data_IF_028804597249
#
_entry.id   IF_028804597249
#
_cell.length_a   1.000
_cell.length_b   1.000
_cell.length_c   1.000
_cell.angle_alpha   90.00
_cell.angle_beta   90.00
_cell.angle_gamma   90.00
#
_symmetry.space_group_name_H-M   'P 1'
#
loop_
_entity.id
_entity.type
_entity.pdbx_description
1 polymer ?
#
# COMPACT_ATOMS: atom_id res chain seq x y z
N UNK A 1 27.31 -17.89 -16.90
CA UNK A 1 25.43 -18.07 -17.00
C UNK A 1 25.15 -17.87 -15.68
N UNK A 2 25.64 -18.26 -15.07
CA UNK A 2 24.25 -18.12 -13.80
C UNK A 2 24.81 -17.00 -12.96
N UNK A 3 25.94 -16.30 -13.09
CA UNK A 3 26.31 -14.63 -12.49
C UNK A 3 25.51 -13.96 -13.38
N UNK A 4 25.65 -13.96 -14.27
CA UNK A 4 24.95 -13.12 -15.30
C UNK A 4 23.36 -13.00 -15.14
N UNK A 5 22.79 -14.14 -15.03
CA UNK A 5 21.64 -13.86 -14.53
C UNK A 5 21.53 -13.66 -12.75
N UNK A 6 21.90 -13.71 -12.12
CA UNK A 6 22.02 -13.52 -10.95
C UNK A 6 22.09 -12.21 -10.60
N UNK A 7 22.90 -11.14 -11.50
CA UNK A 7 22.95 -9.61 -11.58
C UNK A 7 21.87 -9.24 -12.32
N UNK A 8 21.32 -9.40 -13.04
CA UNK A 8 19.86 -9.23 -13.94
C UNK A 8 18.98 -9.34 -12.87
N UNK A 9 18.58 -10.09 -12.11
CA UNK A 9 17.99 -10.12 -10.76
C UNK A 9 17.64 -9.19 -10.14
N UNK A 10 18.98 -9.14 -9.81
CA UNK A 10 19.70 -8.04 -8.66
C UNK A 10 18.90 -6.77 -9.09
N UNK A 11 19.12 -6.29 -10.43
CA UNK A 11 19.28 -5.09 -10.86
C UNK A 11 16.77 -5.12 -11.20
N UNK A 12 16.71 -5.96 -11.23
CA UNK A 12 15.07 -5.85 -11.39
C UNK A 12 14.81 -5.83 -10.35
N UNK A 13 15.28 -6.74 -8.99
CA UNK A 13 15.10 -6.55 -7.78
C UNK A 13 15.07 -5.43 -7.01
N UNK A 14 16.39 -4.53 -7.33
CA UNK A 14 16.39 -3.16 -7.25
C UNK A 14 15.45 -2.26 -7.85
N UNK A 15 14.95 -2.27 -9.00
CA UNK A 15 13.62 -1.28 -10.03
C UNK A 15 12.22 -1.95 -8.74
N UNK A 16 12.22 -3.11 -8.56
CA UNK A 16 11.03 -3.35 -8.21
C UNK A 16 10.69 -2.78 -6.58
N UNK A 17 12.09 -2.84 -5.38
CA UNK A 17 11.89 -2.46 -4.45
C UNK A 17 11.93 -0.85 -4.20
N UNK A 18 12.84 -0.19 -5.09
CA UNK A 18 12.82 1.34 -5.28
C UNK A 18 11.50 1.89 -5.48
N UNK A 19 10.72 1.42 -6.41
CA UNK A 19 9.48 1.64 -6.98
C UNK A 19 7.98 1.62 -5.75
N UNK A 20 8.25 0.24 -5.19
CA UNK A 20 7.51 -0.38 -4.11
C UNK A 20 7.36 0.78 -2.82
N UNK A 21 8.91 1.06 -2.92
CA UNK A 21 8.96 2.40 -1.53
C UNK A 21 8.64 3.63 -1.75
N UNK A 22 9.30 3.82 -2.82
CA UNK A 22 8.94 5.30 -3.16
C UNK A 22 7.71 5.95 -3.87
N UNK A 23 7.01 4.86 -4.31
CA UNK A 23 6.03 5.23 -5.24
C UNK A 23 6.42 5.72 -7.04
N UNK A 24 5.45 5.53 -7.68
CA UNK A 24 5.69 6.01 -8.94
C UNK A 24 4.89 8.15 -8.73
N UNK A 25 6.11 9.00 -9.11
CA UNK A 25 5.85 10.17 -9.24
C UNK A 25 6.68 10.91 -10.45
N UNK A 26 6.72 12.34 -10.89
CA UNK A 26 7.29 12.61 -11.93
C UNK A 26 8.74 12.53 -11.90
N UNK A 27 8.94 12.71 -10.77
CA UNK A 27 10.96 12.64 -10.23
C UNK A 27 11.28 11.34 -10.51
N UNK A 28 10.69 10.30 -10.26
CA UNK A 28 10.99 8.67 -9.87
C UNK A 28 12.12 8.02 -10.79
N UNK A 29 12.03 8.40 -12.33
CA UNK A 29 13.58 7.65 -12.80
C UNK A 29 14.93 8.87 -12.50
N UNK A 30 14.52 10.28 -11.87
CA UNK A 30 16.14 10.59 -12.12
C UNK A 30 16.60 10.36 -10.47
N UNK A 31 15.52 10.12 -9.81
CA UNK A 31 15.76 9.34 -8.04
C UNK A 31 16.29 8.04 -8.13
N UNK A 32 16.01 7.57 -9.04
CA UNK A 32 16.11 5.58 -9.79
C UNK A 32 17.59 5.76 -10.32
N UNK A 33 18.13 6.56 -11.64
CA UNK A 33 18.90 6.87 -12.15
C UNK A 33 20.08 7.29 -10.90
N UNK A 34 20.04 8.05 -10.22
CA UNK A 34 20.85 8.67 -9.11
C UNK A 34 21.12 7.37 -8.39
N UNK A 35 20.27 6.68 -7.73
CA UNK A 35 20.39 5.58 -7.04
C UNK A 35 21.57 4.65 -7.42
N UNK A 36 21.32 4.21 -9.09
CA UNK A 36 22.44 2.99 -9.91
C UNK A 36 23.28 3.81 -9.69
N UNK A 37 23.77 5.41 -9.99
CA UNK A 37 25.10 6.08 -9.94
C UNK A 37 26.22 5.34 -9.12
N UNK A 38 25.02 5.63 -7.87
CA UNK A 38 25.76 5.16 -6.49
C UNK A 38 26.30 3.83 -6.44
N UNK A 39 25.66 2.84 -6.83
CA UNK A 39 26.34 1.03 -7.36
C UNK A 39 27.23 1.09 -8.00
N UNK A 40 27.88 -0.11 -7.78
CA UNK A 40 29.09 -0.09 -8.83
C UNK A 40 28.45 -0.72 -9.94
N UNK A 41 29.24 -0.52 -11.45
CA UNK A 41 29.07 -0.61 -12.62
C UNK A 41 29.04 -2.35 -12.71
N UNK A 42 27.89 -2.54 -13.48
CA UNK A 42 27.49 -3.67 -13.68
C UNK A 42 28.49 -4.35 -15.02
N UNK A 43 28.76 -5.77 -14.29
CA UNK A 43 29.91 -6.37 -15.21
C UNK A 43 29.52 -6.90 -16.55
N UNK A 44 27.68 -7.19 -16.61
CA UNK A 44 27.76 -7.76 -18.39
C UNK A 44 27.09 -6.46 -19.28
N UNK A 45 26.77 -6.92 -20.11
CA UNK A 45 26.83 -5.72 -21.02
C UNK A 45 24.95 -5.63 -21.65
N UNK A 46 24.56 -6.70 -21.24
CA UNK A 46 22.82 -7.05 -21.17
C UNK A 46 22.45 -6.86 -20.21
N UNK A 47 23.08 -6.70 -18.99
CA UNK A 47 22.69 -6.45 -17.44
C UNK A 47 22.43 -4.78 -17.65
N UNK A 48 23.43 -4.07 -18.10
CA UNK A 48 23.57 -2.25 -18.53
C UNK A 48 22.58 -1.91 -19.62
N UNK A 49 22.48 -3.03 -20.49
CA UNK A 49 20.84 -2.49 -21.12
C UNK A 49 20.08 -2.57 -21.06
N UNK A 50 19.33 -3.62 -20.18
CA UNK A 50 18.46 -4.07 -19.01
C UNK A 50 18.17 -2.91 -18.20
N UNK A 51 18.93 -2.29 -17.72
CA UNK A 51 18.92 -1.24 -16.67
C UNK A 51 18.57 0.26 -17.31
N UNK A 52 18.47 0.17 -18.39
CA UNK A 52 18.58 1.47 -19.38
C UNK A 52 17.24 1.44 -19.55
N UNK A 53 16.73 0.23 -19.98
CA UNK A 53 15.51 -0.12 -20.65
C UNK A 53 14.13 0.09 -19.56
N UNK A 54 14.65 -0.56 -18.58
CA UNK A 54 13.65 -0.16 -16.84
C UNK A 54 13.79 0.88 -16.87
N UNK A 55 14.80 2.07 -16.73
CA UNK A 55 14.82 3.51 -16.66
C UNK A 55 13.73 4.35 -17.55
N UNK A 56 13.64 3.97 -18.92
CA UNK A 56 13.16 4.21 -20.11
C UNK A 56 11.66 3.99 -19.55
N UNK A 57 11.52 2.74 -19.37
CA UNK A 57 9.86 2.05 -18.91
C UNK A 57 9.41 3.27 -17.64
N UNK A 58 10.00 3.34 -16.39
CA UNK A 58 9.76 4.00 -15.19
C UNK A 58 9.45 5.38 -15.77
N UNK A 59 10.27 6.03 -16.80
CA UNK A 59 10.39 7.21 -17.33
C UNK A 59 8.90 7.89 -18.04
N UNK A 60 8.38 6.52 -19.08
CA UNK A 60 7.57 6.38 -19.92
C UNK A 60 6.35 6.48 -18.81
N UNK A 61 6.13 5.74 -17.75
CA UNK A 61 5.03 6.09 -17.09
C UNK A 61 4.99 7.22 -15.70
N UNK A 62 5.79 7.12 -15.28
CA UNK A 62 6.32 8.58 -14.87
C UNK A 62 5.66 9.81 -14.87
N UNK A 63 5.41 10.17 -16.57
CA UNK A 63 4.70 11.40 -17.27
C UNK A 63 3.96 11.09 -16.98
N UNK A 64 3.20 10.14 -16.85
CA UNK A 64 1.41 10.32 -16.74
C UNK A 64 1.27 10.82 -15.55
N UNK A 65 2.20 10.55 -14.45
CA UNK A 65 1.49 10.67 -13.38
C UNK A 65 1.49 12.37 -13.39
N UNK A 66 0.51 12.85 -12.21
CA UNK A 66 0.11 14.64 -12.04
C UNK A 66 1.10 14.98 -11.29
N UNK A 67 1.10 16.30 -11.33
CA UNK A 67 1.83 17.33 -10.55
C UNK A 67 1.92 17.03 -9.04
N UNK A 68 2.79 16.93 -8.30
CA UNK A 68 2.39 16.05 -6.57
C UNK A 68 2.21 14.87 -6.49
N UNK A 69 1.33 14.19 -7.57
CA UNK A 69 0.87 12.76 -7.27
C UNK A 69 2.26 11.40 -6.92
N UNK A 70 1.51 10.52 -6.05
CA UNK A 70 2.71 9.78 -5.66
C UNK A 70 1.85 8.04 -5.75
N UNK A 71 1.91 7.42 -6.64
CA UNK A 71 1.21 6.07 -7.23
C UNK A 71 1.53 4.95 -6.54
N UNK A 72 0.90 4.02 -6.04
CA UNK A 72 1.10 2.92 -5.85
C UNK A 72 1.89 1.75 -7.14
N UNK A 73 2.98 1.32 -7.26
CA UNK A 73 4.08 1.13 -8.46
C UNK A 73 3.62 -0.42 -8.38
N UNK A 74 3.18 -0.75 -7.89
CA UNK A 74 2.16 -2.28 -8.12
C UNK A 74 1.24 -2.79 -7.08
N UNK A 75 0.47 -3.56 -7.39
CA UNK A 75 -0.86 -4.27 -6.31
C UNK A 75 -0.59 -4.62 -5.25
N UNK A 76 1.21 -5.39 -5.05
CA UNK A 76 1.88 -5.81 -3.66
C UNK A 76 1.68 -4.70 -2.77
N UNK A 77 1.61 -3.35 -3.39
CA UNK A 77 1.81 -2.00 -2.35
C UNK A 77 0.51 -2.27 -1.47
N UNK A 78 -0.69 -2.54 -2.14
CA UNK A 78 -1.78 -2.29 -1.50
C UNK A 78 -2.03 -3.79 -0.75
N UNK A 79 -1.77 -5.01 -1.56
CA UNK A 79 -2.21 -6.50 -0.45
C UNK A 79 -0.97 -6.27 1.04
N UNK A 80 0.00 -5.72 1.16
CA UNK A 80 0.30 -5.14 2.08
C UNK A 80 -0.41 -4.61 2.80
N UNK A 81 -0.65 -3.67 2.41
CA UNK A 81 -1.61 -2.19 3.16
C UNK A 81 -2.91 -3.21 4.21
N UNK A 82 -3.46 -3.99 2.82
CA UNK A 82 -4.42 -4.81 3.48
C UNK A 82 -3.94 -6.41 4.40
N UNK A 83 -2.92 -6.90 4.33
CA UNK A 83 -2.11 -7.28 4.90
C UNK A 83 -2.07 -6.98 6.33
N UNK A 84 -1.44 -6.22 6.78
CA UNK A 84 -1.85 -4.85 7.74
C UNK A 84 -2.39 -4.44 8.40
N UNK A 85 -3.99 -4.01 7.92
CA UNK A 85 -5.02 -4.42 7.94
C UNK A 85 -5.85 -5.60 8.84
N UNK A 86 -5.49 -6.41 8.22
CA UNK A 86 -6.17 -8.36 8.73
C UNK A 86 -5.41 -8.30 9.84
N UNK A 87 -3.89 -8.30 9.71
CA UNK A 87 -3.06 -8.76 11.26
C UNK A 87 -3.96 -7.59 12.48
N UNK A 88 -4.39 -6.09 12.18
CA UNK A 88 -4.51 -5.06 13.36
C UNK A 88 -6.24 -5.77 13.30
N UNK A 89 -7.00 -6.33 12.50
CA UNK A 89 -8.31 -7.12 12.70
C UNK A 89 -8.20 -8.25 13.80
N UNK A 90 -7.13 -9.01 13.50
CA UNK A 90 -6.91 -10.51 14.11
C UNK A 90 -8.42 -11.25 13.81
N UNK A 91 -8.49 -11.82 14.81
CA UNK A 91 -10.03 -13.37 14.22
C UNK A 91 -11.50 -12.56 13.48
N UNK A 92 -11.53 -11.10 13.55
CA UNK A 92 -12.56 -10.42 12.96
C UNK A 92 -12.25 -10.17 11.59
N UNK A 93 -11.57 -10.39 11.18
CA UNK A 93 -10.93 -10.50 9.12
C UNK A 93 -11.53 -11.63 8.85
N UNK A 94 -11.80 -12.63 9.99
CA UNK A 94 -12.48 -13.91 8.65
C UNK A 94 -14.04 -13.85 8.11
N UNK A 95 -14.19 -12.98 8.55
CA UNK A 95 -16.17 -12.70 8.68
C UNK A 95 -16.44 -10.98 7.47
N UNK A 96 -15.39 -10.26 7.02
CA UNK A 96 -15.81 -8.93 6.88
C UNK A 96 -15.26 -8.11 7.02
N UNK A 97 -15.73 -6.90 7.03
CA UNK A 97 -14.78 -5.91 7.29
C UNK A 97 -15.46 -4.80 8.51
N UNK A 98 -14.54 -4.59 9.39
CA UNK A 98 -15.06 -4.05 10.47
C UNK A 98 -14.94 -2.51 10.37
N UNK A 99 -15.31 -1.69 11.49
CA UNK A 99 -14.68 -0.32 11.66
C UNK A 99 -13.70 -0.13 11.38
N UNK A 100 -12.81 -1.28 11.87
CA UNK A 100 -11.30 -0.70 11.45
C UNK A 100 -10.59 -0.71 9.94
N UNK A 101 -11.65 -0.80 9.19
CA UNK A 101 -11.19 -0.70 7.52
C UNK A 101 -10.97 1.07 7.76
N UNK A 102 -11.07 1.86 8.69
CA UNK A 102 -10.92 3.31 8.39
C UNK A 102 -9.77 3.41 9.12
N UNK A 103 -8.72 2.32 9.42
CA UNK A 103 -7.36 2.74 9.89
C UNK A 103 -6.65 2.67 8.72
N UNK A 104 -7.03 2.01 7.37
CA UNK A 104 -6.16 2.28 6.53
C UNK A 104 -5.78 3.21 6.22
N UNK A 105 -6.62 4.38 5.97
CA UNK A 105 -6.09 5.22 5.57
C UNK A 105 -4.93 5.94 7.07
N UNK A 106 -5.43 5.79 7.81
CA UNK A 106 -4.06 6.17 8.88
C UNK A 106 -3.10 5.43 8.85
N UNK A 107 -2.65 4.38 8.63
CA UNK A 107 -1.62 3.64 8.45
C UNK A 107 -1.21 4.07 7.18
N UNK A 108 -0.93 5.09 6.26
CA UNK A 108 -0.53 5.56 5.06
C UNK A 108 -0.48 6.65 5.04
N UNK A 109 -1.30 7.87 6.19
CA UNK A 109 -0.96 8.68 6.21
C UNK A 109 0.10 9.46 7.19
N UNK A 110 0.53 10.51 6.65
CA UNK A 110 1.90 11.17 7.79
C UNK A 110 1.42 11.66 8.86
N UNK A 111 1.77 10.95 10.38
CA UNK A 111 0.71 11.52 11.20
C UNK A 111 1.78 11.80 12.14
N UNK A 112 1.41 13.08 13.07
CA UNK A 112 1.80 13.20 13.96
C UNK A 112 1.22 13.77 14.65
N UNK A 113 1.80 14.87 16.52
CA UNK A 113 0.31 14.44 17.38
C UNK A 113 -0.36 15.82 17.34
N UNK A 114 -0.24 16.99 16.21
CA UNK A 114 -1.10 17.95 16.27
C UNK A 114 -2.02 17.20 15.16
N UNK A 115 -2.05 16.68 14.09
CA UNK A 115 -2.86 15.72 13.25
C UNK A 115 -3.99 14.55 13.67
N UNK A 116 -3.42 14.27 14.87
CA UNK A 116 -4.39 13.16 15.75
C UNK A 116 -4.74 13.87 16.25
N UNK A 117 -4.24 14.70 17.41
CA UNK A 117 -5.42 15.68 18.64
C UNK A 117 -6.69 16.71 17.43
N UNK A 118 -6.20 16.92 16.01
CA UNK A 118 -7.28 17.61 15.02
C UNK A 118 -8.49 16.60 14.80
N UNK A 119 -7.44 15.62 14.55
CA UNK A 119 -8.65 14.49 14.14
C UNK A 119 -9.64 13.86 15.32
N UNK A 120 -8.87 13.63 16.70
CA UNK A 120 -9.84 13.38 17.79
C UNK A 120 -10.80 14.08 18.22
N UNK A 121 -10.69 15.86 18.10
CA UNK A 121 -11.24 16.92 18.20
C UNK A 121 -12.41 17.24 17.36
N UNK A 122 -12.06 16.70 15.94
CA UNK A 122 -12.77 16.96 14.95
C UNK A 122 -13.98 16.37 14.32
N UNK A 123 -13.98 15.12 14.63
CA UNK A 123 -14.42 13.87 14.58
C UNK A 123 -15.07 12.65 15.82
N UNK A 124 -16.56 13.38 15.85
CA UNK A 124 -16.74 12.86 16.95
C UNK A 124 -17.25 11.53 17.12
N UNK A 125 -16.98 10.42 17.55
CA UNK A 125 -17.41 8.74 17.65
C UNK A 125 -19.15 8.58 17.08
N UNK A 126 -20.29 9.42 17.22
CA UNK A 126 -21.07 9.15 16.52
C UNK A 126 -21.14 9.17 15.44
N UNK A 127 -20.58 9.83 14.74
CA UNK A 127 -20.56 10.48 12.90
C UNK A 127 -19.34 9.08 12.60
N UNK A 128 -18.61 8.42 13.40
CA UNK A 128 -18.09 7.30 12.90
C UNK A 128 -19.19 6.35 12.84
N UNK A 129 -19.65 5.67 13.91
CA UNK A 129 -20.67 4.96 13.90
C UNK A 129 -21.55 5.04 12.93
N UNK A 130 -22.29 6.55 12.51
CA UNK A 130 -23.27 6.19 11.70
C UNK A 130 -22.76 6.28 10.19
N UNK A 131 -21.32 6.04 9.99
CA UNK A 131 -20.69 5.75 8.41
C UNK A 131 -20.75 4.60 8.81
N UNK A 132 -20.10 3.89 9.85
CA UNK A 132 -20.12 2.12 9.91
C UNK A 132 -21.18 1.85 9.79
N UNK A 133 -22.61 2.21 9.92
CA UNK A 133 -23.81 1.84 9.77
C UNK A 133 -23.84 1.39 8.32
N UNK A 134 -24.06 2.90 7.64
CA UNK A 134 -24.13 3.60 6.16
C UNK A 134 -23.65 2.42 5.25
N UNK A 135 -22.43 2.45 5.43
CA UNK A 135 -21.29 1.75 4.16
C UNK A 135 -21.21 0.12 4.30
N UNK A 136 -21.17 -0.27 6.15
CA UNK A 136 -20.52 -1.49 6.66
C UNK A 136 -21.70 -2.41 6.90
N UNK A 137 -22.84 -1.90 7.21
CA UNK A 137 -23.90 -2.69 7.61
C UNK A 137 -23.61 -3.56 8.65
N UNK A 138 -24.17 -4.52 9.21
CA UNK A 138 -24.37 -5.66 9.66
C UNK A 138 -23.46 -6.73 9.64
N UNK A 139 -22.21 -6.59 11.09
CA UNK A 139 -21.12 -7.91 10.69
C UNK A 139 -22.27 -9.39 10.14
N UNK A 140 -21.24 -10.42 9.14
CA UNK A 140 -22.22 -11.99 9.58
C UNK A 140 -22.30 -12.42 11.22
N UNK A 141 -21.19 -11.99 12.04
CA UNK A 141 -21.71 -12.27 13.31
C UNK A 141 -22.64 -12.00 14.27
N UNK A 142 -23.04 -10.24 13.95
CA UNK A 142 -24.19 -9.65 14.26
C UNK A 142 -25.51 -9.99 13.79
N UNK A 143 -25.72 -10.29 12.72
CA UNK A 143 -26.81 -10.93 12.10
C UNK A 143 -26.82 -12.64 12.01
N UNK A 144 -25.75 -13.57 13.12
CA UNK A 144 -25.83 -14.34 13.85
C UNK A 144 -26.49 -14.26 15.48
N UNK A 145 -25.74 -13.65 15.96
CA UNK A 145 -26.21 -13.17 16.91
C UNK A 145 -27.80 -12.82 16.95
N UNK A 146 -28.55 -11.94 16.23
CA UNK A 146 -29.42 -11.10 16.01
C UNK A 146 -30.74 -12.26 15.58
N UNK A 147 -29.98 -13.41 15.14
CA UNK A 147 -31.01 -14.68 14.42
C UNK A 147 -30.96 -15.26 15.49
N UNK A 148 -30.23 -15.33 16.30
CA UNK A 148 -30.58 -17.24 17.25
C UNK A 148 -30.53 -16.51 18.81
N UNK A 149 -30.34 -14.90 19.05
CA UNK A 149 -31.04 -14.61 20.39
C UNK A 149 -32.95 -14.26 20.27
N UNK A 150 -33.35 -14.46 18.91
CA UNK A 150 -34.99 -14.76 19.09
C UNK A 150 -35.45 -16.28 19.79
N UNK A 151 -34.68 -17.15 19.56
CA UNK A 151 -34.63 -18.43 19.97
C UNK A 151 -34.41 -18.68 21.48
N UNK A 152 -34.53 -17.89 22.23
CA UNK A 152 -34.21 -18.33 23.63
C UNK A 152 -35.47 -17.74 25.04
N UNK A 153 -36.27 -16.81 24.16
CA UNK A 153 -37.59 -16.13 24.75
C UNK A 153 -38.62 -17.12 24.39
N UNK A 154 -38.74 -18.49 24.20
CA UNK A 154 -40.04 -19.86 24.18
C UNK A 154 -39.23 -20.95 25.06
#
# INVERSE_FOLDING_TARGET
MIEEWAEMHSVVKIVEQFISYHGLSQDIALKLALHFKQQARLKYAANRQLRHELLRFIRSQAVQCRLNECLPGSSEVIESVFGKQKYLEGEQSKSGFTGLLLALPAMVAELNADIVKQALESTPVKTVLEWKKKYLGDTVQARRRHAFSNHYQE
#
